data_IF_849957747617
#
_entry.id   IF_849957747617
#
_cell.length_a   1.000
_cell.length_b   1.000
_cell.length_c   1.000
_cell.angle_alpha   90.00
_cell.angle_beta   90.00
_cell.angle_gamma   90.00
#
_symmetry.space_group_name_H-M   'P 1'
#
loop_
_entity.id
_entity.type
_entity.pdbx_description
1 polymer ?
#
# COMPACT_ATOMS: atom_id res chain seq x y z
N UNK A 1 -0.95 -14.54 -6.70
CA UNK A 1 0.40 -13.74 -6.75
C UNK A 1 0.62 -14.04 -5.22
N UNK A 2 1.73 -15.05 -5.11
CA UNK A 2 2.51 -15.01 -3.77
C UNK A 2 3.17 -14.20 -2.98
N UNK A 3 3.23 -13.40 -3.77
CA UNK A 3 4.46 -12.33 -3.57
C UNK A 3 4.00 -10.61 -3.05
N UNK A 4 2.48 -10.34 -3.42
CA UNK A 4 2.01 -8.92 -3.51
C UNK A 4 2.38 -8.08 -1.88
N UNK A 5 2.88 -7.24 -2.27
CA UNK A 5 3.38 -6.47 -1.08
C UNK A 5 4.36 -6.38 0.25
N UNK A 6 5.38 -7.62 0.13
CA UNK A 6 6.72 -7.45 0.16
C UNK A 6 7.69 -6.78 -0.31
N UNK A 7 8.88 -6.80 0.51
CA UNK A 7 9.89 -6.25 -0.21
C UNK A 7 10.53 -6.33 -1.76
N UNK A 8 11.25 -5.66 -2.43
CA UNK A 8 11.78 -6.00 -3.87
C UNK A 8 12.87 -7.23 -3.83
N UNK A 9 13.80 -6.64 -2.61
CA UNK A 9 14.72 -7.78 -1.88
C UNK A 9 14.02 -8.71 -1.39
N UNK A 10 13.22 -9.00 -0.49
CA UNK A 10 12.20 -10.31 0.02
C UNK A 10 12.19 -10.91 -1.69
N UNK A 11 11.85 -10.71 -2.81
CA UNK A 11 11.37 -10.87 -3.90
C UNK A 11 12.06 -11.39 -4.96
N UNK A 12 13.89 -11.16 -5.08
CA UNK A 12 14.78 -11.81 -5.76
C UNK A 12 15.40 -12.40 -4.30
N UNK A 13 15.26 -12.23 -3.06
CA UNK A 13 16.21 -13.68 -2.65
C UNK A 13 15.29 -14.71 -2.80
N UNK A 14 13.79 -14.44 -2.44
CA UNK A 14 12.51 -15.79 -2.88
C UNK A 14 13.35 -16.32 -4.06
N UNK A 15 13.27 -15.63 -4.82
CA UNK A 15 13.46 -15.78 -6.50
C UNK A 15 14.42 -17.04 -6.81
N UNK A 16 15.56 -16.25 -6.12
CA UNK A 16 17.32 -17.01 -6.57
C UNK A 16 17.48 -18.51 -5.36
N UNK A 17 16.41 -18.54 -4.06
CA UNK A 17 16.66 -19.49 -3.64
C UNK A 17 15.67 -20.41 -4.66
N UNK A 18 14.57 -19.88 -5.31
CA UNK A 18 13.11 -21.37 -5.46
C UNK A 18 13.73 -21.79 -7.25
N UNK A 19 14.31 -20.79 -8.19
CA UNK A 19 14.63 -20.80 -9.09
C UNK A 19 15.86 -21.34 -9.31
N UNK A 20 17.05 -20.19 -8.69
CA UNK A 20 18.55 -21.17 -9.08
C UNK A 20 19.78 -21.54 -8.12
N UNK A 21 18.14 -22.23 -7.47
CA UNK A 21 18.85 -23.21 -5.80
C UNK A 21 20.10 -22.35 -5.47
N UNK A 22 20.16 -21.06 -5.10
CA UNK A 22 21.26 -20.49 -4.42
C UNK A 22 20.82 -19.37 -3.91
N UNK A 23 21.42 -18.52 -2.85
CA UNK A 23 21.73 -16.67 -2.00
C UNK A 23 22.24 -16.42 -3.53
N UNK A 24 21.51 -15.32 -3.27
CA UNK A 24 21.64 -13.90 -4.00
C UNK A 24 22.94 -13.10 -3.34
N UNK A 25 23.71 -13.01 -3.90
CA UNK A 25 24.86 -12.20 -3.87
C UNK A 25 24.61 -10.59 -3.45
N UNK A 26 25.14 -9.52 -2.24
CA UNK A 26 24.76 -8.54 -2.49
C UNK A 26 25.46 -7.64 -3.33
N UNK A 27 25.76 -8.22 -4.30
CA UNK A 27 26.25 -7.31 -5.26
C UNK A 27 25.48 -7.56 -6.80
N UNK A 28 25.03 -8.61 -6.65
CA UNK A 28 23.60 -9.38 -7.69
C UNK A 28 22.65 -8.77 -6.97
N UNK A 29 22.32 -8.57 -5.59
CA UNK A 29 21.24 -7.48 -5.01
C UNK A 29 21.24 -6.27 -5.94
N UNK A 30 22.16 -5.80 -5.26
CA UNK A 30 22.19 -4.55 -5.69
C UNK A 30 22.43 -3.81 -7.23
N UNK A 31 22.85 -4.62 -8.08
CA UNK A 31 22.33 -4.64 -9.33
C UNK A 31 21.19 -4.99 -10.35
N UNK A 32 20.54 -5.84 -9.37
CA UNK A 32 19.12 -6.45 -10.07
C UNK A 32 17.92 -5.34 -9.22
N UNK A 33 18.25 -4.45 -7.95
CA UNK A 33 17.41 -3.46 -7.85
C UNK A 33 17.62 -2.15 -8.48
N UNK A 34 18.82 -1.73 -9.33
CA UNK A 34 19.44 -0.96 -9.71
C UNK A 34 18.34 -1.07 -11.21
N UNK A 35 18.70 -2.11 -11.78
CA UNK A 35 17.92 -2.59 -13.16
C UNK A 35 16.61 -2.42 -13.29
N UNK A 36 15.43 -3.06 -11.74
CA UNK A 36 14.39 -2.98 -11.37
C UNK A 36 13.81 -1.70 -11.72
N UNK A 37 14.60 -0.85 -10.82
CA UNK A 37 14.21 1.18 -10.91
C UNK A 37 13.81 1.45 -12.35
N UNK A 38 14.64 0.87 -12.66
CA UNK A 38 15.11 2.03 -14.30
C UNK A 38 13.48 1.17 -15.29
N UNK A 39 13.61 -0.05 -14.92
CA UNK A 39 12.27 -0.58 -16.37
C UNK A 39 10.93 -0.82 -15.46
N UNK A 40 10.56 -0.46 -14.23
CA UNK A 40 9.60 -0.68 -13.71
C UNK A 40 8.82 0.97 -13.40
N UNK A 41 10.42 1.83 -13.23
CA UNK A 41 9.39 3.70 -12.95
C UNK A 41 9.04 4.02 -13.93
N UNK A 42 9.08 3.43 -15.42
CA UNK A 42 8.25 4.04 -16.59
C UNK A 42 6.65 3.31 -16.48
N UNK A 43 6.62 2.22 -16.44
CA UNK A 43 5.55 1.53 -16.05
C UNK A 43 4.49 1.78 -15.29
N UNK A 44 5.43 2.57 -14.23
CA UNK A 44 4.65 2.81 -12.88
C UNK A 44 4.17 4.22 -13.12
N UNK A 45 4.98 4.84 -13.59
CA UNK A 45 4.63 5.95 -13.46
C UNK A 45 3.03 6.49 -14.68
N UNK A 46 3.38 5.60 -15.94
CA UNK A 46 2.46 5.35 -16.92
C UNK A 46 1.06 4.17 -16.31
N UNK A 47 1.00 3.99 -15.72
CA UNK A 47 -0.14 2.93 -15.42
C UNK A 47 -1.59 3.68 -15.10
N UNK A 48 -2.43 3.20 -15.53
CA UNK A 48 -3.67 3.88 -14.86
C UNK A 48 -3.79 3.69 -13.72
N UNK A 49 -4.64 4.74 -13.24
CA UNK A 49 -5.19 4.93 -11.86
C UNK A 49 -6.35 4.27 -11.53
N UNK A 50 -6.35 3.05 -10.39
CA UNK A 50 -7.08 2.45 -10.11
C UNK A 50 -8.98 3.16 -10.42
N UNK A 51 -9.85 2.68 -11.32
CA UNK A 51 -10.74 3.56 -10.91
C UNK A 51 -11.27 3.62 -9.59
N UNK A 52 -11.91 5.06 -9.18
CA UNK A 52 -12.63 5.36 -7.67
C UNK A 52 -11.64 6.37 -6.93
N UNK A 53 -9.85 5.85 -7.40
CA UNK A 53 -9.33 6.32 -6.32
C UNK A 53 -9.38 7.74 -6.56
N UNK A 54 -8.95 8.43 -7.51
CA UNK A 54 -9.44 10.32 -7.50
C UNK A 54 -10.78 11.08 -7.08
N UNK A 55 -12.02 10.12 -7.04
CA UNK A 55 -13.23 10.08 -6.47
C UNK A 55 -12.76 10.30 -4.34
N UNK A 56 -12.28 9.20 -4.83
CA UNK A 56 -11.90 8.67 -3.31
C UNK A 56 -10.72 9.97 -2.04
N UNK A 57 -9.53 10.37 -2.73
CA UNK A 57 -8.77 11.25 -2.52
C UNK A 57 -9.45 12.73 -2.62
N UNK A 58 -10.16 13.17 -3.83
CA UNK A 58 -10.39 14.57 -3.57
C UNK A 58 -11.88 14.66 -2.98
N UNK A 59 -12.65 13.74 -2.11
CA UNK A 59 -13.70 13.78 -1.07
C UNK A 59 -12.88 13.69 -0.01
N UNK A 60 -11.95 13.04 0.57
CA UNK A 60 -11.54 12.93 1.71
C UNK A 60 -10.35 13.73 2.23
N UNK A 61 -9.42 14.46 0.90
CA UNK A 61 -8.34 15.02 1.34
C UNK A 61 -8.57 16.50 2.18
N UNK A 62 -8.11 16.64 3.35
CA UNK A 62 -8.32 18.09 4.11
C UNK A 62 -9.74 17.60 5.16
N UNK A 63 -10.17 16.38 4.80
CA UNK A 63 -11.40 16.09 5.80
C UNK A 63 -10.74 15.28 7.28
N UNK A 64 -10.20 14.24 6.72
CA UNK A 64 -9.43 13.34 7.14
C UNK A 64 -7.69 13.06 7.06
N UNK A 65 -7.18 12.97 7.85
CA UNK A 65 -5.49 12.14 7.13
C UNK A 65 -5.58 10.99 6.34
N UNK A 66 -5.28 11.57 5.55
CA UNK A 66 -4.55 10.22 4.13
C UNK A 66 -3.13 10.12 4.00
N UNK A 67 -2.79 8.74 4.05
CA UNK A 67 -1.28 8.08 4.03
C UNK A 67 -1.21 7.52 2.89
N UNK A 68 -0.06 7.27 2.70
CA UNK A 68 0.16 6.22 1.57
C UNK A 68 1.32 4.92 2.78
N UNK A 69 0.97 3.80 2.73
CA UNK A 69 1.74 2.71 3.38
C UNK A 69 2.11 1.76 2.50
N UNK A 70 3.42 1.66 1.94
CA UNK A 70 3.50 0.85 0.97
C UNK A 70 5.38 0.12 1.29
N UNK A 71 5.06 -1.19 0.69
CA UNK A 71 6.79 -1.91 0.68
C UNK A 71 7.60 -1.29 -0.74
N UNK A 72 7.64 -0.17 -0.90
CA UNK A 72 8.44 0.46 -1.73
C UNK A 72 8.95 1.28 -0.93
N UNK A 73 10.56 1.60 -1.48
CA UNK A 73 11.66 1.89 -0.91
C UNK A 73 10.86 3.45 -0.87
N UNK A 74 11.36 3.91 0.47
CA UNK A 74 10.60 5.44 1.07
C UNK A 74 10.79 6.62 -0.26
N UNK A 75 12.34 6.93 -0.66
CA UNK A 75 12.39 7.34 -1.68
C UNK A 75 12.02 7.63 -2.99
N UNK A 76 12.16 6.23 -3.24
CA UNK A 76 11.17 5.60 -4.71
C UNK A 76 9.71 6.29 -4.65
N UNK A 77 9.12 5.98 -3.71
CA UNK A 77 7.69 6.58 -3.57
C UNK A 77 7.24 7.43 -3.58
N UNK A 78 8.55 8.46 -2.66
CA UNK A 78 8.07 9.92 -2.84
C UNK A 78 8.10 10.76 -4.15
N UNK A 79 9.08 9.63 -4.56
CA UNK A 79 9.34 10.41 -6.14
C UNK A 79 8.28 10.17 -7.45
N UNK A 80 7.09 8.67 -7.36
CA UNK A 80 6.43 8.54 -7.99
C UNK A 80 5.43 9.45 -7.64
N UNK A 81 5.37 9.61 -6.30
CA UNK A 81 4.13 9.82 -5.93
C UNK A 81 4.19 11.79 -6.55
N UNK A 82 4.87 12.23 -5.91
CA UNK A 82 5.49 13.71 -6.81
C UNK A 82 5.55 13.82 -7.95
N UNK A 83 5.96 12.68 -9.24
CA UNK A 83 5.83 12.88 -10.63
C UNK A 83 4.65 12.62 -11.34
N UNK A 84 3.66 11.82 -10.65
CA UNK A 84 2.44 11.68 -10.85
C UNK A 84 1.34 12.60 -10.54
N UNK A 85 1.79 13.87 -9.23
CA UNK A 85 0.89 14.92 -8.75
C UNK A 85 0.21 14.43 -8.07
N UNK A 86 0.22 13.24 -7.36
CA UNK A 86 -0.39 12.61 -6.13
C UNK A 86 -0.25 12.95 -5.16
N UNK A 87 1.27 13.28 -4.59
CA UNK A 87 1.84 13.64 -3.35
C UNK A 87 0.60 14.91 -2.21
N UNK A 88 -0.07 15.67 -2.97
CA UNK A 88 -0.45 16.37 -2.53
C UNK A 88 -1.71 16.10 -1.85
N UNK A 89 -2.36 14.99 -1.89
CA UNK A 89 -3.17 14.79 -1.63
C UNK A 89 -3.33 14.08 -0.02
N UNK A 90 -1.89 13.59 0.37
CA UNK A 90 -1.49 12.74 1.43
C UNK A 90 -0.82 13.87 2.66
N UNK A 91 -1.11 13.41 3.64
CA UNK A 91 -0.66 14.18 4.98
C UNK A 91 0.33 13.33 5.42
N UNK A 92 0.83 12.05 4.55
CA UNK A 92 2.37 11.53 4.63
C UNK A 92 2.42 10.17 3.63
N UNK A 93 3.83 10.32 3.56
CA UNK A 93 4.21 9.23 2.71
C UNK A 93 5.09 8.32 3.36
N UNK A 94 4.65 6.78 3.56
CA UNK A 94 5.79 5.54 4.09
C UNK A 94 5.74 4.76 3.32
N UNK A 95 7.01 4.84 3.16
CA UNK A 95 7.61 3.56 2.46
C UNK A 95 8.49 2.60 3.59
N UNK A 96 8.99 1.51 2.54
CA UNK A 96 9.74 0.57 3.67
C UNK A 96 11.49 0.97 3.20
N UNK A 97 12.58 1.20 4.83
CA UNK A 97 11.97 -0.01 5.94
C UNK A 97 11.15 1.23 6.84
N UNK A 98 10.35 0.72 7.52
CA UNK A 98 10.12 -0.39 8.44
C UNK A 98 9.34 -1.51 7.67
N UNK A 99 8.56 -2.45 8.50
CA UNK A 99 7.57 -3.28 7.48
C UNK A 99 6.39 -2.66 7.76
N UNK A 100 5.28 -2.76 6.64
CA UNK A 100 3.94 -2.28 6.80
C UNK A 100 3.32 -2.45 7.64
N UNK A 101 3.12 -3.50 8.67
CA UNK A 101 2.53 -2.88 9.66
C UNK A 101 3.04 -2.17 11.04
N UNK A 102 4.46 -1.58 10.79
CA UNK A 102 5.37 -0.93 11.66
C UNK A 102 4.69 0.66 11.21
N UNK A 103 4.74 0.37 10.01
CA UNK A 103 4.68 1.49 9.11
C UNK A 103 2.93 2.03 9.69
N UNK A 104 1.77 1.06 9.69
CA UNK A 104 0.60 1.90 10.13
C UNK A 104 0.47 2.05 12.00
N UNK A 105 1.22 1.18 12.70
CA UNK A 105 1.20 1.22 13.90
C UNK A 105 1.21 2.50 14.37
N UNK A 106 2.69 3.20 13.49
CA UNK A 106 3.18 4.42 13.50
C UNK A 106 2.22 5.42 13.37
N UNK A 107 1.66 5.54 12.06
CA UNK A 107 0.50 6.41 11.78
C UNK A 107 -0.49 6.42 12.91
N UNK A 108 -1.30 5.17 13.41
CA UNK A 108 -1.98 5.37 14.32
C UNK A 108 -1.63 6.02 15.94
N UNK A 109 -0.17 6.16 16.19
CA UNK A 109 -0.02 6.49 17.48
C UNK A 109 0.36 7.88 16.52
N UNK A 110 0.85 8.39 16.08
CA UNK A 110 1.65 9.51 15.43
C UNK A 110 -0.16 10.53 15.47
N UNK A 111 -1.15 10.20 15.12
CA UNK A 111 -2.35 10.75 14.44
C UNK A 111 -3.48 10.74 15.86
N UNK A 112 -2.65 10.02 16.82
CA UNK A 112 -3.34 10.10 18.10
C UNK A 112 -4.65 9.50 18.30
N UNK A 113 -5.57 8.36 17.46
CA UNK A 113 -6.54 8.10 17.02
C UNK A 113 -6.85 6.47 17.89
N UNK A 114 -7.79 6.29 17.95
CA UNK A 114 -8.40 4.74 18.08
C UNK A 114 -8.00 3.85 16.86
N UNK A 115 -7.23 2.97 16.81
CA UNK A 115 -6.78 1.77 15.85
C UNK A 115 -8.15 1.96 14.90
N UNK A 116 -9.37 1.69 15.75
CA UNK A 116 -10.60 0.94 14.98
C UNK A 116 -11.30 2.26 14.43
N UNK A 117 -10.82 3.34 14.47
CA UNK A 117 -10.95 4.99 13.49
C UNK A 117 -9.86 4.91 12.30
N UNK A 118 -9.00 3.81 12.29
CA UNK A 118 -8.14 4.02 10.97
C UNK A 118 -8.72 3.02 9.94
N UNK A 119 -8.66 3.15 9.05
CA UNK A 119 -9.10 2.07 7.76
C UNK A 119 -7.89 1.78 6.68
N UNK A 120 -7.12 0.59 6.71
CA UNK A 120 -5.89 0.11 5.71
C UNK A 120 -6.94 0.40 4.35
N UNK A 121 -6.45 0.30 3.35
CA UNK A 121 -7.04 -0.18 2.18
C UNK A 121 -5.64 -0.51 1.19
N UNK A 122 -6.23 -2.03 0.96
CA UNK A 122 -5.14 -2.73 -0.05
C UNK A 122 -5.52 -3.74 -0.89
N UNK A 123 -4.50 -4.23 -1.48
CA UNK A 123 -4.67 -4.88 -2.46
C UNK A 123 -4.06 -6.82 -2.19
N UNK A 124 -3.45 -6.68 -1.45
CA UNK A 124 -2.35 -7.95 -0.74
C UNK A 124 -3.12 -8.13 0.19
N UNK A 125 -2.43 -9.65 0.48
CA UNK A 125 -2.68 -10.53 2.15
C UNK A 125 -1.68 -9.62 2.87
N UNK A 126 -0.52 -9.11 2.54
CA UNK A 126 0.26 -7.94 3.27
C UNK A 126 0.02 -6.98 3.87
N UNK A 127 -1.33 -6.53 2.80
CA UNK A 127 -2.24 -5.43 3.96
C UNK A 127 -2.71 -5.31 4.98
N UNK A 128 -3.94 -6.80 4.65
CA UNK A 128 -4.67 -7.59 5.64
C UNK A 128 -4.25 -7.84 6.38
N UNK A 129 -2.57 -8.23 6.95
CA UNK A 129 -1.89 -8.80 7.77
C UNK A 129 -1.87 -7.30 8.61
N UNK A 130 -1.34 -6.34 7.94
CA UNK A 130 -0.49 -5.30 8.79
C UNK A 130 -1.68 -4.78 9.67
N UNK A 131 -3.40 -4.42 8.81
CA UNK A 131 -4.26 -4.16 9.21
C UNK A 131 -4.90 -5.01 10.46
N UNK A 132 -4.66 -6.13 10.47
CA UNK A 132 -4.61 -7.17 11.58
C UNK A 132 -4.12 -6.80 12.71
N UNK A 133 -2.67 -6.76 12.25
CA UNK A 133 -1.41 -6.33 13.33
C UNK A 133 -1.65 -5.23 13.95
N UNK A 134 -2.18 -3.80 13.36
CA UNK A 134 -2.36 -2.32 13.95
C UNK A 134 -3.66 -2.52 14.67
N UNK A 135 -4.85 -3.54 14.44
CA UNK A 135 -6.20 -3.46 14.77
C UNK A 135 -6.64 -2.24 14.38
N UNK A 136 -6.51 -2.00 13.09
CA UNK A 136 -7.00 -0.98 12.00
C UNK A 136 -8.29 -1.51 11.38
N UNK A 137 -9.38 -0.83 10.78
CA UNK A 137 -10.28 -1.30 9.99
C UNK A 137 -9.58 -1.95 8.79
N UNK A 138 -10.08 -2.54 7.77
CA UNK A 138 -9.67 -3.30 6.73
C UNK A 138 -10.59 -3.11 5.25
N UNK A 139 -10.41 -2.49 3.94
CA UNK A 139 -10.92 -2.81 3.16
C UNK A 139 -9.96 -3.26 1.47
N UNK A 140 -10.77 -4.49 1.25
CA UNK A 140 -9.85 -4.98 0.16
C UNK A 140 -10.40 -4.81 -1.08
N UNK A 141 -9.00 -4.52 -1.84
CA UNK A 141 -9.32 -4.74 -3.48
C UNK A 141 -8.90 -5.62 -4.34
N UNK A 142 -9.77 -5.92 -5.38
CA UNK A 142 -9.15 -6.46 -6.80
C UNK A 142 -9.67 -8.43 -6.10
N UNK A 143 -9.46 -8.94 -7.35
CA UNK A 143 -9.71 -10.12 -6.90
C UNK A 143 -9.09 -11.23 -5.60
N UNK A 144 -8.17 -10.71 -4.82
CA UNK A 144 -7.65 -11.75 -4.28
C UNK A 144 -8.92 -12.10 -2.86
N UNK A 145 -9.31 -10.68 -2.65
CA UNK A 145 -10.32 -10.60 -1.88
C UNK A 145 -12.28 -10.38 -2.23
N UNK A 146 -12.33 -10.98 -3.43
CA UNK A 146 -13.47 -11.58 -3.81
C UNK A 146 -13.75 -12.53 -3.22
N UNK A 147 -13.52 -13.64 -2.38
CA UNK A 147 -14.32 -14.43 -1.53
C UNK A 147 -14.11 -13.64 0.16
N UNK A 148 -13.67 -13.02 0.69
CA UNK A 148 -13.12 -12.54 1.70
C UNK A 148 -14.02 -11.91 2.45
N UNK A 149 -14.14 -12.14 3.90
CA UNK A 149 -15.41 -11.73 5.15
C UNK A 149 -15.16 -10.08 4.93
N UNK A 150 -13.83 -9.72 4.52
CA UNK A 150 -14.17 -8.14 4.63
C UNK A 150 -14.96 -7.64 3.82
N UNK A 151 -14.94 -6.10 4.28
CA UNK A 151 -15.45 -5.55 2.71
C UNK A 151 -14.36 -5.22 1.92
N UNK A 152 -14.88 -5.25 0.63
CA UNK A 152 -14.30 -5.43 -0.96
C UNK A 152 -14.77 -4.61 -1.82
N UNK A 153 -13.99 -4.21 -2.86
CA UNK A 153 -14.70 -4.21 -4.38
C UNK A 153 -13.64 -4.68 -5.33
N UNK A 154 -13.90 -4.81 -6.84
CA UNK A 154 -12.79 -4.89 -7.58
C UNK A 154 -12.27 -3.88 -7.97
N UNK A 155 -12.46 -2.60 -7.38
CA UNK A 155 -11.64 -1.77 -7.79
C UNK A 155 -12.18 -0.63 -6.36
N UNK A 156 -12.30 0.62 -6.33
CA UNK A 156 -12.42 1.72 -5.18
C UNK A 156 -13.88 2.80 -5.50
N UNK A 157 -14.64 1.76 -6.85
CA UNK A 157 -15.72 2.94 -7.11
C UNK A 157 -16.58 3.17 -5.75
N UNK A 158 -16.96 1.69 -4.87
CA UNK A 158 -17.54 1.67 -3.78
C UNK A 158 -17.31 1.86 -2.36
N UNK A 159 -15.52 2.38 -2.63
CA UNK A 159 -15.08 2.51 -1.52
C UNK A 159 -15.71 4.30 -0.10
N UNK A 160 -16.09 4.91 -1.49
CA UNK A 160 -16.82 6.33 -0.61
C UNK A 160 -18.15 5.95 -0.13
N UNK A 161 -19.07 5.16 -0.18
CA UNK A 161 -20.02 5.16 0.06
C UNK A 161 -19.73 4.21 1.23
N UNK A 162 -18.90 3.44 1.28
CA UNK A 162 -18.50 1.95 3.23
C UNK A 162 -18.15 3.29 3.78
N UNK A 163 -16.80 4.38 3.48
CA UNK A 163 -16.46 4.83 3.96
C UNK A 163 -17.66 6.36 4.88
N UNK A 164 -18.54 6.20 3.72
CA UNK A 164 -19.56 7.12 4.43
C UNK A 164 -20.70 6.66 5.58
N UNK A 165 -20.61 4.96 5.04
CA UNK A 165 -21.24 4.82 6.49
C UNK A 165 -20.95 4.47 7.44
N UNK A 166 -19.61 4.47 7.61
CA UNK A 166 -18.47 4.35 8.40
C UNK A 166 -18.52 5.89 9.73
N UNK A 167 -18.30 6.32 8.91
CA UNK A 167 -18.59 8.16 9.60
C UNK A 167 -19.69 8.00 9.79
N UNK A 168 -21.08 8.09 9.78
CA UNK A 168 -22.30 8.26 9.41
C UNK A 168 -22.64 7.28 11.32
N UNK A 169 -22.16 6.63 11.18
CA UNK A 169 -22.36 4.96 12.16
C UNK A 169 -21.19 5.55 13.72
N UNK A 170 -20.83 6.63 13.51
CA UNK A 170 -20.10 7.33 15.09
C UNK A 170 -20.74 8.51 15.15
N UNK A 171 -21.76 8.85 14.70
CA UNK A 171 -22.47 10.15 15.97
C UNK A 171 -23.64 9.75 16.29
#
# INVERSE_FOLDING_TARGET
>A
ALHGGVSRREKFAWLYREVFHREITPEEMEDLCARFVTSALDNVLNAPLVPGIMDVLERWHGRVPLYVCSGTPQAELESVLERRGLARYFTGICGTPPAKAELLKGIVRKERIDPADAVMVGDAPTDSDAAEAAETLFYGRGAFFENASCPHGPDLLGLNAWLEELAAGKD
#
